data_IF_124817141906
#
_entry.id   IF_124817141906
#
_cell.length_a   1.000
_cell.length_b   1.000
_cell.length_c   1.000
_cell.angle_alpha   90.00
_cell.angle_beta   90.00
_cell.angle_gamma   90.00
#
_symmetry.space_group_name_H-M   'P 1'
#
loop_
_entity.id
_entity.type
_entity.pdbx_description
1 polymer ?
#
# COMPACT_ATOMS: atom_id res chain seq x y z
N UNK A 1 11.10 7.12 18.13
CA UNK A 1 9.94 7.47 16.92
C UNK A 1 9.16 5.93 17.28
N UNK A 2 7.57 6.21 17.63
CA UNK A 2 7.36 5.23 17.60
C UNK A 2 6.41 4.65 16.19
N UNK A 3 7.34 3.20 15.68
CA UNK A 3 7.24 2.78 14.49
C UNK A 3 5.61 2.90 13.47
N UNK A 4 4.51 2.86 14.59
CA UNK A 4 3.18 3.19 14.15
C UNK A 4 2.59 5.07 13.46
N UNK A 5 3.67 5.94 13.86
CA UNK A 5 3.92 7.02 13.91
C UNK A 5 4.42 7.10 12.17
N UNK A 6 5.38 6.87 11.80
CA UNK A 6 5.97 6.23 10.55
C UNK A 6 5.46 5.55 9.50
N UNK A 7 4.25 4.68 9.74
CA UNK A 7 3.93 3.77 9.13
C UNK A 7 2.48 4.50 8.74
N UNK A 8 1.59 5.81 9.79
CA UNK A 8 0.47 6.14 9.30
C UNK A 8 1.07 7.48 8.23
N UNK A 9 2.39 7.94 8.56
CA UNK A 9 2.92 9.12 7.52
C UNK A 9 3.45 8.65 6.31
N UNK A 10 4.00 7.57 6.07
CA UNK A 10 3.75 6.52 5.05
C UNK A 10 2.75 6.32 4.07
N UNK A 11 1.89 5.54 4.58
CA UNK A 11 0.27 5.40 4.31
C UNK A 11 -0.19 6.51 3.88
N UNK A 12 -0.50 7.52 4.25
CA UNK A 12 -0.75 9.12 4.30
C UNK A 12 -0.48 9.41 2.97
N UNK A 13 1.07 9.77 3.27
CA UNK A 13 2.06 10.18 1.68
C UNK A 13 1.50 8.78 0.34
N UNK A 14 1.39 8.07 0.71
CA UNK A 14 1.31 6.76 -0.59
C UNK A 14 -0.48 6.50 -0.97
N UNK A 15 -1.41 6.80 -0.12
CA UNK A 15 -2.80 7.23 -0.22
C UNK A 15 -2.87 8.55 -1.27
N UNK A 16 -2.23 9.71 -0.56
CA UNK A 16 -2.49 10.74 -1.76
C UNK A 16 -1.88 11.08 -3.00
N UNK A 17 -0.50 9.94 -3.05
CA UNK A 17 -0.34 9.77 -4.69
C UNK A 17 -1.03 9.08 -4.91
N UNK A 18 -1.47 7.84 -4.76
CA UNK A 18 -2.98 7.19 -5.45
C UNK A 18 -4.44 7.62 -5.90
N UNK A 19 -4.70 9.02 -5.08
CA UNK A 19 -5.36 9.98 -5.71
C UNK A 19 -5.09 10.86 -6.85
N UNK A 20 -3.56 11.12 -6.82
CA UNK A 20 -2.95 12.05 -7.52
C UNK A 20 -2.65 11.07 -9.44
N UNK A 21 -2.78 9.92 -8.99
CA UNK A 21 -2.71 9.22 -9.77
C UNK A 21 -4.04 8.52 -11.11
N UNK A 22 -5.39 9.05 -10.21
CA UNK A 22 -6.56 9.17 -10.79
C UNK A 22 -6.86 10.28 -11.31
N UNK A 23 -5.93 11.59 -11.23
CA UNK A 23 -6.45 12.51 -11.95
C UNK A 23 -7.57 12.97 -12.23
N UNK A 24 -8.77 12.86 -11.10
CA UNK A 24 -9.89 13.30 -10.47
C UNK A 24 -10.41 14.60 -10.79
N UNK A 25 -9.16 15.80 -10.93
CA UNK A 25 -8.87 16.96 -11.48
C UNK A 25 -8.51 17.82 -12.58
N UNK A 26 -8.19 16.68 -13.87
CA UNK A 26 -7.35 16.87 -14.84
C UNK A 26 -6.10 17.45 -14.93
N UNK A 27 -5.61 17.96 -13.59
CA UNK A 27 -4.60 18.55 -12.85
C UNK A 27 -3.22 18.25 -13.78
N UNK A 28 -3.15 16.95 -14.17
CA UNK A 28 -1.67 16.82 -14.64
C UNK A 28 -1.47 16.60 -16.35
N UNK A 29 -1.15 18.04 -16.85
CA UNK A 29 -0.56 17.50 -17.90
C UNK A 29 0.88 18.09 -17.85
N UNK A 30 1.91 17.65 -18.07
CA UNK A 30 2.58 16.57 -19.02
C UNK A 30 2.82 15.75 -18.11
N UNK A 31 3.29 14.45 -19.61
CA UNK A 31 2.99 12.94 -18.90
C UNK A 31 4.43 12.68 -18.04
N UNK A 32 5.49 13.04 -18.08
CA UNK A 32 6.62 13.04 -16.93
C UNK A 32 6.49 13.20 -15.38
N UNK A 33 5.84 14.16 -15.18
CA UNK A 33 4.74 14.20 -13.67
C UNK A 33 4.56 13.10 -13.50
N UNK A 34 3.49 12.16 -14.05
CA UNK A 34 2.89 10.93 -13.97
C UNK A 34 3.45 9.56 -13.71
N UNK A 35 4.57 9.79 -14.56
CA UNK A 35 5.76 8.36 -14.67
C UNK A 35 6.74 8.82 -13.42
N UNK A 36 6.76 10.05 -12.77
CA UNK A 36 7.57 10.07 -11.43
C UNK A 36 6.80 9.87 -10.22
N UNK A 37 5.62 10.23 -10.22
CA UNK A 37 4.75 10.05 -9.28
C UNK A 37 4.07 8.72 -9.51
N UNK A 38 3.98 7.76 -9.73
CA UNK A 38 4.03 6.37 -10.68
C UNK A 38 5.29 5.60 -9.78
N UNK A 39 6.47 5.75 -10.33
CA UNK A 39 7.61 5.44 -9.31
C UNK A 39 7.85 5.75 -8.03
N UNK A 40 7.38 6.81 -7.42
CA UNK A 40 7.31 7.13 -6.02
C UNK A 40 6.39 6.37 -5.60
N UNK A 41 4.92 5.94 -5.89
CA UNK A 41 4.24 5.28 -5.12
C UNK A 41 4.85 3.85 -5.60
N UNK A 42 5.27 3.10 -6.51
CA UNK A 42 5.65 1.82 -5.90
C UNK A 42 6.89 1.73 -5.68
N UNK A 43 7.68 2.88 -4.78
CA UNK A 43 8.86 2.82 -4.33
C UNK A 43 8.04 2.73 -2.90
N UNK A 44 7.09 3.21 -2.79
CA UNK A 44 6.52 3.42 -1.38
C UNK A 44 5.44 2.15 -1.36
N UNK A 45 5.01 1.34 -2.11
CA UNK A 45 4.46 0.17 -2.02
C UNK A 45 5.62 -0.88 -1.78
N UNK A 46 6.45 -0.68 -2.22
CA UNK A 46 7.30 -2.11 -1.91
C UNK A 46 7.91 -1.67 -0.52
N UNK A 47 7.73 -0.58 -0.24
CA UNK A 47 8.41 -0.41 1.27
C UNK A 47 7.40 -0.48 2.28
N UNK A 48 5.91 -0.65 1.92
CA UNK A 48 5.27 -0.86 3.26
C UNK A 48 4.88 -2.56 2.59
N UNK A 49 5.17 -3.16 1.75
CA UNK A 49 5.34 -4.41 1.85
C UNK A 49 6.80 -4.96 3.14
N UNK A 50 7.54 -4.44 3.12
CA UNK A 50 9.19 -4.63 3.66
C UNK A 50 8.02 -4.31 5.31
N UNK A 51 7.25 -3.48 5.35
CA UNK A 51 6.56 -3.57 7.06
C UNK A 51 5.97 -4.08 7.47
N UNK A 52 4.80 -4.65 6.33
CA UNK A 52 4.08 -6.14 6.45
C UNK A 52 4.76 -7.60 6.59
N UNK A 53 6.14 -7.49 6.02
CA UNK A 53 7.04 -8.34 6.12
C UNK A 53 8.06 -8.57 7.22
N UNK A 54 8.29 -7.40 8.21
CA UNK A 54 8.66 -7.63 8.76
C UNK A 54 8.04 -7.77 10.69
N UNK A 55 7.04 -7.74 10.60
CA UNK A 55 6.01 -7.94 11.85
C UNK A 55 6.19 -9.16 12.61
N UNK A 56 6.71 -8.96 13.82
CA UNK A 56 7.16 -9.92 14.63
C UNK A 56 5.71 -10.57 15.29
N UNK A 57 5.84 -11.28 16.57
CA UNK A 57 4.95 -12.50 16.62
C UNK A 57 5.34 -12.47 18.41
N UNK A 58 4.40 -12.42 19.10
CA UNK A 58 4.28 -12.49 20.26
C UNK A 58 3.76 -14.59 20.18
N UNK A 59 5.02 -15.43 21.05
CA UNK A 59 4.75 -16.91 20.77
C UNK A 59 3.69 -17.64 21.27
N UNK A 60 2.68 -17.78 20.13
CA UNK A 60 1.79 -18.90 20.42
C UNK A 60 1.45 -19.65 19.32
N UNK A 61 2.34 -20.60 18.91
CA UNK A 61 1.78 -21.64 17.24
C UNK A 61 0.95 -21.30 16.88
N UNK A 62 -0.30 -21.33 17.10
CA UNK A 62 -1.49 -21.00 16.50
C UNK A 62 -1.82 -19.64 15.87
N UNK A 63 -1.42 -18.80 16.62
CA UNK A 63 -1.31 -16.90 16.53
C UNK A 63 -0.46 -17.05 14.96
N UNK A 64 0.94 -17.91 15.17
CA UNK A 64 1.64 -18.10 13.80
C UNK A 64 0.92 -18.07 12.65
N UNK A 65 0.55 -19.76 12.60
CA UNK A 65 0.16 -19.86 10.99
C UNK A 65 -1.01 -18.72 10.93
N UNK A 66 -2.19 -18.61 11.36
CA UNK A 66 -2.98 -17.60 10.66
C UNK A 66 -2.17 -16.45 10.53
N UNK A 67 -1.24 -15.74 11.39
CA UNK A 67 -0.81 -14.43 10.51
C UNK A 67 0.00 -14.97 9.35
N UNK A 68 0.87 -16.21 9.48
CA UNK A 68 1.42 -15.85 8.16
C UNK A 68 0.70 -16.63 6.87
N UNK A 69 -0.37 -16.95 6.91
CA UNK A 69 -1.59 -16.96 5.86
C UNK A 69 -2.10 -15.54 5.51
N UNK A 70 -2.37 -14.91 6.31
CA UNK A 70 -2.98 -13.75 6.40
C UNK A 70 -1.74 -12.96 5.60
N UNK A 71 -0.66 -12.91 5.97
CA UNK A 71 0.14 -11.73 5.86
C UNK A 71 0.70 -12.72 4.06
N UNK A 72 0.75 -13.36 3.57
CA UNK A 72 1.02 -14.18 2.32
C UNK A 72 0.00 -14.05 1.18
N UNK A 73 -1.70 -13.97 1.55
CA UNK A 73 -2.31 -13.12 1.14
C UNK A 73 -2.27 -11.49 0.43
N UNK A 74 -1.87 -10.59 1.99
CA UNK A 74 -1.57 -9.29 1.63
C UNK A 74 -0.90 -9.09 0.62
N UNK A 75 0.86 -9.79 1.11
CA UNK A 75 1.37 -9.33 0.17
C UNK A 75 1.69 -9.82 -1.35
N UNK A 76 0.80 -10.97 -1.13
CA UNK A 76 0.66 -11.75 -3.11
C UNK A 76 -0.42 -10.04 -3.36
N UNK A 77 -1.59 -10.19 -2.95
CA UNK A 77 -2.33 -9.20 -3.42
C UNK A 77 -1.91 -7.66 -3.76
N UNK A 78 -1.03 -7.15 -2.87
CA UNK A 78 -0.36 -5.97 -3.21
C UNK A 78 0.49 -5.91 -4.20
N UNK A 79 1.10 -7.06 -4.01
CA UNK A 79 2.48 -7.14 -5.08
C UNK A 79 1.46 -7.30 -6.53
N UNK A 80 0.82 -7.98 -6.93
CA UNK A 80 -0.46 -8.18 -8.12
C UNK A 80 -0.93 -6.74 -8.65
N UNK A 81 -1.48 -6.02 -7.13
CA UNK A 81 -1.86 -4.50 -8.00
C UNK A 81 -1.04 -3.66 -8.02
N UNK A 82 0.09 -3.49 -7.27
CA UNK A 82 1.43 -2.74 -8.00
C UNK A 82 1.64 -3.03 -9.16
N UNK A 83 1.90 -4.29 -9.48
CA UNK A 83 2.52 -4.56 -11.25
C UNK A 83 1.12 -3.96 -12.24
N UNK A 84 -0.17 -4.44 -11.76
CA UNK A 84 -0.77 -3.94 -12.33
C UNK A 84 -0.77 -2.23 -12.96
N UNK A 85 -0.40 -1.60 -12.11
CA UNK A 85 -0.58 -0.36 -11.30
C UNK A 85 0.60 0.33 -12.58
N UNK A 86 1.74 -0.46 -12.21
CA UNK A 86 3.22 0.13 -13.27
C UNK A 86 2.86 -0.47 -14.98
N UNK A 87 2.25 -1.39 -14.86
CA UNK A 87 1.33 -1.48 -16.72
C UNK A 87 1.02 -0.87 -17.03
N UNK A 88 0.07 -0.55 -16.35
CA UNK A 88 -1.23 1.00 -16.63
C UNK A 88 -0.83 2.07 -16.64
N UNK A 89 0.21 2.01 -15.76
CA UNK A 89 0.69 3.68 -15.64
C UNK A 89 1.68 3.73 -16.96
N UNK A 90 2.39 3.01 -17.34
CA UNK A 90 3.45 3.43 -18.60
C UNK A 90 2.76 2.96 -19.78
N UNK A 91 1.34 2.33 -19.52
CA UNK A 91 0.49 2.50 -20.86
C UNK A 91 -0.34 4.27 -20.74
N UNK A 92 -0.16 4.77 -19.88
CA UNK A 92 -1.37 5.96 -19.70
C UNK A 92 -2.16 5.62 -19.75
N UNK A 93 -2.83 4.51 -19.05
CA UNK A 93 -3.91 4.26 -18.72
C UNK A 93 -4.39 3.79 -17.68
N UNK A 94 -4.23 4.85 -16.69
CA UNK A 94 -4.43 4.34 -15.05
C UNK A 94 -5.55 4.06 -14.93
N UNK A 95 -6.36 2.64 -14.69
CA UNK A 95 -7.50 2.17 -14.09
C UNK A 95 -7.61 2.89 -12.53
N UNK A 96 -8.48 3.97 -12.47
CA UNK A 96 -8.86 4.42 -10.73
C UNK A 96 -9.24 2.81 -10.23
N UNK A 97 -9.63 2.28 -10.61
CA UNK A 97 -9.82 1.18 -9.46
C UNK A 97 -8.83 -0.05 -8.78
N UNK A 98 -7.76 0.42 -9.47
CA UNK A 98 -6.20 -0.31 -9.16
C UNK A 98 -5.94 0.70 -8.00
N UNK A 99 -5.81 1.93 -8.00
CA UNK A 99 -5.23 2.65 -7.28
C UNK A 99 -6.20 2.91 -6.11
N UNK A 100 -7.51 2.50 -5.78
CA UNK A 100 -8.98 2.48 -5.11
C UNK A 100 -8.02 1.24 -4.33
N UNK A 101 -7.91 0.08 -5.10
CA UNK A 101 -7.88 -0.82 -4.34
C UNK A 101 -6.79 -1.02 -3.28
N UNK A 102 -5.22 -0.83 -4.29
CA UNK A 102 -3.85 -0.65 -3.53
C UNK A 102 -4.75 0.36 -1.92
N UNK A 103 -5.18 1.51 -1.90
CA UNK A 103 -5.47 2.28 -1.24
C UNK A 103 -6.20 1.73 -0.12
N UNK A 104 -7.46 1.00 -0.48
CA UNK A 104 -8.25 0.60 0.50
C UNK A 104 -7.53 -0.77 0.93
N UNK A 105 -6.76 -1.12 0.40
CA UNK A 105 -5.72 -2.68 1.61
C UNK A 105 -4.78 -1.59 2.26
N UNK A 106 -4.32 -1.08 1.94
CA UNK A 106 -3.19 -0.15 2.86
C UNK A 106 -4.43 0.39 4.13
N UNK A 107 -4.93 0.99 3.51
CA UNK A 107 -5.94 1.93 4.74
C UNK A 107 -6.61 0.71 5.75
N UNK A 108 -7.13 -0.77 5.15
CA UNK A 108 -7.41 -1.47 6.08
C UNK A 108 -6.45 -2.20 6.88
N UNK A 109 -5.36 -2.68 6.43
CA UNK A 109 -4.29 -2.94 6.90
C UNK A 109 -3.73 -2.60 8.46
N UNK A 110 -3.81 -0.56 8.07
CA UNK A 110 -3.66 0.52 9.09
C UNK A 110 -4.52 -0.02 10.55
N UNK A 111 -5.96 0.18 9.74
CA UNK A 111 -6.77 0.46 10.46
C UNK A 111 -6.92 -1.32 11.55
N UNK A 112 -6.76 -2.18 11.30
CA UNK A 112 -6.80 -3.58 11.61
C UNK A 112 -5.05 -3.59 12.04
N UNK A 113 -4.18 -2.89 12.40
CA UNK A 113 -3.12 -3.26 13.02
C UNK A 113 -3.26 -2.00 14.49
N UNK A 114 -3.99 -0.72 13.92
CA UNK A 114 -4.25 -0.06 15.22
C UNK A 114 -5.33 -0.71 16.30
N UNK A 115 -6.22 -1.19 15.49
CA UNK A 115 -7.16 -2.02 16.60
C UNK A 115 -6.06 -3.42 17.40
N UNK A 116 -5.44 -4.03 16.88
CA UNK A 116 -4.85 -4.93 17.63
C UNK A 116 -3.35 -4.47 18.57
N UNK A 117 -3.35 -3.38 18.18
CA UNK A 117 -2.48 -2.48 19.23
C UNK A 117 -2.96 -2.17 20.47
N UNK A 118 -4.65 -1.89 20.19
CA UNK A 118 -5.22 -1.11 21.27
C UNK A 118 -5.74 -2.25 22.09
N UNK A 119 -6.37 -3.05 21.92
CA UNK A 119 -7.25 -3.99 22.58
C UNK A 119 -6.52 -5.51 22.78
N UNK A 120 -5.28 -5.69 22.50
CA UNK A 120 -4.10 -6.61 22.87
C UNK A 120 -3.12 -6.38 23.21
#
# INVERSE_FOLDING_TARGET
>A
MNSLFIQVGVAVVFIGLLVGLTDPFMYWMPDMAALVVLVVAAALSATWVGFVALEQRGDEREAGHRQFAGRAAYLSGIAILTIALVVQGLAHVIDSWISMALGAMVVVKLVARWFADRFY
#
